data_IF_747114200304
#
_entry.id   IF_747114200304
#
_cell.length_a   1.000
_cell.length_b   1.000
_cell.length_c   1.000
_cell.angle_alpha   90.00
_cell.angle_beta   90.00
_cell.angle_gamma   90.00
#
_symmetry.space_group_name_H-M   'P 1'
#
loop_
_entity.id
_entity.type
_entity.pdbx_description
1 polymer ?
#
# COMPACT_ATOMS: atom_id res chain seq x y z
N UNK A 1 -6.05 -1.87 2.64
CA UNK A 1 -5.90 -3.20 3.35
C UNK A 1 -6.44 -4.43 3.28
N UNK A 2 -7.42 -3.97 3.04
CA UNK A 2 -8.62 -5.11 2.50
C UNK A 2 -8.45 -5.49 1.16
N UNK A 3 -7.77 -5.47 0.04
CA UNK A 3 -7.53 -5.95 -0.74
C UNK A 3 -5.80 -7.10 -0.50
N UNK A 4 -5.21 -6.50 0.03
CA UNK A 4 -3.93 -7.60 0.79
C UNK A 4 -4.50 -8.75 1.52
N UNK A 5 -5.62 -8.41 2.46
CA UNK A 5 -5.83 -9.48 3.34
C UNK A 5 -6.85 -10.39 1.82
N UNK A 6 -7.41 -10.08 1.40
CA UNK A 6 -7.84 -10.87 0.00
C UNK A 6 -7.18 -11.61 -0.33
N UNK A 7 -5.66 -10.84 -1.32
CA UNK A 7 -4.62 -11.59 -1.73
C UNK A 7 -3.54 -12.58 -0.83
N UNK A 8 -3.75 -12.27 0.35
CA UNK A 8 -2.90 -13.03 1.39
C UNK A 8 -3.86 -14.62 1.61
N UNK A 9 -5.70 -14.48 1.73
CA UNK A 9 -6.41 -15.49 1.80
C UNK A 9 -6.46 -16.50 0.56
N UNK A 10 -5.63 -15.95 -0.46
CA UNK A 10 -5.77 -16.64 -1.63
C UNK A 10 -4.07 -16.99 -1.85
N UNK A 11 -3.03 -16.93 -1.58
CA UNK A 11 -1.80 -16.99 -1.99
C UNK A 11 -1.10 -16.29 -0.41
N UNK A 12 -0.16 -16.94 0.27
CA UNK A 12 0.52 -16.44 1.52
C UNK A 12 1.71 -15.74 1.68
N UNK A 13 1.94 -15.43 0.35
CA UNK A 13 3.17 -14.57 0.09
C UNK A 13 2.88 -12.75 0.27
N UNK A 14 1.39 -12.74 0.00
CA UNK A 14 0.98 -11.63 0.50
C UNK A 14 0.75 -10.59 1.87
N UNK A 15 1.22 -11.88 2.57
CA UNK A 15 1.01 -11.62 3.83
C UNK A 15 1.81 -10.31 5.03
N UNK A 16 2.86 -10.14 4.34
CA UNK A 16 3.69 -8.77 4.89
C UNK A 16 2.75 -7.73 3.61
N UNK A 17 2.29 -7.68 2.87
CA UNK A 17 1.52 -6.62 2.10
C UNK A 17 0.53 -6.38 2.81
N UNK A 18 -0.19 -7.04 4.24
CA UNK A 18 -0.99 -6.50 4.94
C UNK A 18 -0.69 -5.10 5.64
N UNK A 19 0.47 -5.59 6.07
CA UNK A 19 1.15 -4.70 7.52
C UNK A 19 1.57 -3.54 6.25
N UNK A 20 2.20 -3.17 4.75
CA UNK A 20 2.49 -2.25 4.25
C UNK A 20 1.02 -1.42 3.87
N UNK A 21 -0.13 -2.32 3.62
CA UNK A 21 -0.95 -1.85 3.14
C UNK A 21 -1.87 -0.86 4.22
N UNK A 22 -1.88 -1.10 5.62
CA UNK A 22 -2.00 -0.13 6.95
C UNK A 22 -1.78 0.91 7.23
N UNK A 23 -0.42 0.80 6.58
CA UNK A 23 0.38 2.09 6.47
C UNK A 23 0.15 3.04 5.31
N UNK A 24 0.59 2.57 4.79
CA UNK A 24 0.09 3.53 2.78
C UNK A 24 -1.31 3.99 3.01
N UNK A 25 -2.61 3.26 3.48
CA UNK A 25 -3.90 3.30 3.36
C UNK A 25 -3.97 4.70 3.95
N UNK A 26 -3.02 5.03 5.49
CA UNK A 26 -3.16 5.99 6.30
C UNK A 26 -3.03 7.66 4.94
N UNK A 27 -1.46 6.98 4.80
CA UNK A 27 -1.50 7.92 4.02
C UNK A 27 -2.44 8.72 2.55
N UNK A 28 -3.27 7.53 2.14
CA UNK A 28 -4.44 8.45 1.10
C UNK A 28 -5.00 9.78 1.95
N UNK A 29 -5.81 10.09 2.83
CA UNK A 29 -6.28 11.08 3.28
C UNK A 29 -5.31 11.80 3.92
N UNK A 30 -4.51 11.48 5.24
CA UNK A 30 -4.16 12.30 5.58
C UNK A 30 -2.53 13.08 5.03
N UNK A 31 -2.25 12.93 4.12
CA UNK A 31 -1.71 14.01 3.41
C UNK A 31 -1.87 14.61 2.68
N UNK A 32 -3.68 15.05 2.06
CA UNK A 32 -4.55 15.60 1.43
C UNK A 32 -5.06 16.66 1.85
N UNK A 33 -5.47 16.34 3.45
CA UNK A 33 -6.32 17.08 3.98
C UNK A 33 -6.35 17.87 4.97
N UNK A 34 -6.25 18.56 5.87
CA UNK A 34 -6.05 19.23 7.28
C UNK A 34 -6.81 18.84 8.04
N UNK A 35 -7.86 18.49 7.79
CA UNK A 35 -9.35 18.28 8.68
C UNK A 35 -8.98 16.74 8.74
N UNK A 36 -8.49 15.76 8.49
CA UNK A 36 -7.97 14.41 8.60
C UNK A 36 -7.09 14.29 9.68
N UNK A 37 -6.41 14.83 9.97
CA UNK A 37 -5.37 15.52 11.23
C UNK A 37 -5.42 16.50 12.14
N UNK A 38 -5.65 15.73 13.30
CA UNK A 38 -5.63 16.47 14.91
C UNK A 38 -5.14 18.18 14.85
N UNK A 39 -6.36 19.17 15.17
CA UNK A 39 -5.99 20.43 14.84
C UNK A 39 -4.65 21.07 15.83
N UNK A 40 -3.64 21.55 16.04
CA UNK A 40 -3.87 22.63 14.33
C UNK A 40 -2.64 21.93 13.03
N UNK A 41 -2.89 20.63 13.13
CA UNK A 41 -1.54 20.05 12.36
C UNK A 41 -2.03 20.49 10.97
N UNK A 42 -0.68 20.57 10.08
CA UNK A 42 -1.33 20.76 8.67
C UNK A 42 -0.15 19.30 7.50
N UNK A 43 -0.91 18.98 6.63
CA UNK A 43 -0.36 17.91 6.04
C UNK A 43 1.13 18.07 5.81
N UNK A 44 1.92 19.05 5.23
CA UNK A 44 3.22 19.16 4.42
C UNK A 44 3.92 19.10 5.94
N UNK A 45 3.53 19.76 7.13
CA UNK A 45 4.45 19.87 8.58
C UNK A 45 4.03 18.13 9.55
N UNK A 46 3.38 17.76 9.38
CA UNK A 46 2.87 16.72 10.25
C UNK A 46 3.74 15.26 9.88
N UNK A 47 4.69 14.76 8.86
CA UNK A 47 5.09 13.90 7.96
C UNK A 47 6.87 14.05 8.20
N UNK A 48 7.28 13.18 8.65
CA UNK A 48 9.17 13.23 8.71
C UNK A 48 9.46 12.37 7.89
N UNK A 49 10.53 13.22 7.47
CA UNK A 49 11.46 11.85 5.88
C UNK A 49 11.31 10.69 6.11
N UNK A 50 11.57 10.37 7.86
CA UNK A 50 11.47 8.40 7.94
C UNK A 50 10.45 8.12 7.78
N UNK A 51 8.73 9.17 7.98
CA UNK A 51 8.07 7.93 7.17
C UNK A 51 7.99 8.37 5.76
N UNK A 52 8.49 9.37 4.83
CA UNK A 52 9.18 9.05 3.87
C UNK A 52 9.45 8.05 3.16
N UNK A 53 10.26 8.00 3.70
CA UNK A 53 11.49 6.84 3.06
C UNK A 53 10.54 5.36 3.76
N UNK A 54 10.41 5.20 4.72
CA UNK A 54 9.66 4.05 5.06
C UNK A 54 8.29 3.78 4.06
N UNK A 55 7.47 4.69 3.94
CA UNK A 55 6.13 4.58 3.02
C UNK A 55 6.61 4.23 1.72
N UNK A 56 8.13 4.76 0.77
CA UNK A 56 8.69 4.56 -0.37
C UNK A 56 9.20 2.94 -0.16
N UNK A 57 10.06 2.64 0.93
CA UNK A 57 10.14 1.51 1.15
C UNK A 57 8.77 0.35 0.62
N UNK A 58 7.83 0.76 1.54
CA UNK A 58 6.56 -0.37 1.12
C UNK A 58 5.76 -0.20 0.25
N UNK A 59 6.18 0.96 -0.73
CA UNK A 59 5.17 1.08 -1.79
C UNK A 59 6.76 0.15 -3.09
N UNK A 60 7.22 0.01 -2.91
CA UNK A 60 8.69 -0.77 -3.76
C UNK A 60 8.17 -2.28 -3.30
N UNK A 61 8.22 -2.47 -2.38
CA UNK A 61 8.49 -3.91 -2.02
C UNK A 61 7.01 -4.59 -2.64
N UNK A 62 5.88 -3.37 -2.22
CA UNK A 62 4.47 -4.46 -2.67
C UNK A 62 4.56 -4.43 -4.19
N UNK A 63 5.30 -3.76 -5.07
CA UNK A 63 5.54 -3.39 -6.74
C UNK A 63 5.90 -4.42 -7.05
N UNK A 64 7.31 -5.06 -6.40
CA UNK A 64 8.04 -5.89 -6.77
C UNK A 64 7.10 -7.25 -6.14
N UNK A 65 6.40 -7.46 -4.99
CA UNK A 65 5.74 -8.62 -5.10
C UNK A 65 4.69 -8.96 -5.89
N UNK A 66 3.96 -7.70 -6.59
CA UNK A 66 3.03 -8.05 -7.51
C UNK A 66 4.01 -8.78 -8.85
N UNK A 67 4.52 -7.56 -9.17
CA UNK A 67 5.28 -8.23 -10.25
C UNK A 67 5.87 -9.18 -10.14
N UNK A 68 6.43 -10.14 -9.38
CA UNK A 68 6.75 -11.23 -9.34
C UNK A 68 5.86 -12.45 -9.38
N UNK A 69 4.78 -12.00 -8.38
CA UNK A 69 3.18 -12.86 -8.42
C UNK A 69 2.60 -12.71 -10.28
N UNK A 70 2.49 -11.92 -10.93
CA UNK A 70 1.86 -11.81 -11.90
C UNK A 70 2.65 -12.45 -12.97
N UNK A 71 3.99 -12.16 -13.15
CA UNK A 71 5.29 -12.97 -13.90
C UNK A 71 4.89 -14.63 -13.55
N UNK A 72 4.74 -15.34 -12.33
CA UNK A 72 4.93 -16.83 -11.88
C UNK A 72 2.98 -17.15 -12.85
N UNK A 73 2.27 -16.68 -12.92
CA UNK A 73 0.77 -17.18 -13.35
C UNK A 73 1.05 -16.37 -15.02
N UNK A 74 1.48 -17.27 -15.77
CA UNK A 74 1.39 -16.89 -16.90
C UNK A 74 -0.30 -17.07 -17.19
N UNK A 75 -1.43 -17.51 -16.55
CA UNK A 75 -2.43 -17.61 -16.76
C UNK A 75 -3.75 -16.61 -16.42
N UNK A 76 -3.86 -15.11 -16.84
CA UNK A 76 -5.16 -14.77 -17.06
C UNK A 76 -4.99 -13.56 -18.44
N UNK A 77 -4.60 -14.53 -19.64
CA UNK A 77 -5.26 -13.93 -21.25
C UNK A 77 -6.66 -13.63 -21.19
N UNK A 78 -7.03 -12.92 -20.98
CA UNK A 78 -8.26 -12.86 -21.65
C UNK A 78 -9.54 -12.57 -21.08
N UNK A 79 -10.73 -11.82 -20.50
CA UNK A 79 -11.69 -11.59 -20.47
C UNK A 79 -12.06 -10.26 -21.01
N UNK A 80 -12.54 -10.34 -22.22
CA UNK A 80 -13.40 -9.60 -22.66
C UNK A 80 -14.76 -9.25 -21.70
N UNK A 81 -15.22 -7.76 -21.32
CA UNK A 81 -16.95 -7.04 -21.58
C UNK A 81 -15.93 -5.56 -21.95
#
# INVERSE_FOLDING_TARGET
MELAIQCNGLDDRFGEAVEWGKVLDRYYVTTRYPDALAPPAVPFDSFTEADAVQARGYARDMVQLVGGAAEADPGQGGGVI
#
